data_IF_058989845851
#
_entry.id   IF_058989845851
#
_cell.length_a   1.000
_cell.length_b   1.000
_cell.length_c   1.000
_cell.angle_alpha   90.00
_cell.angle_beta   90.00
_cell.angle_gamma   90.00
#
_symmetry.space_group_name_H-M   'P 1'
#
loop_
_entity.id
_entity.type
_entity.pdbx_description
1 polymer ?
#
# COMPACT_ATOMS: atom_id res chain seq x y z
N UNK A 1 19.55 10.54 34.64
CA UNK A 1 19.29 9.15 34.01
C UNK A 1 17.78 9.01 33.38
N UNK A 2 16.97 10.06 33.83
CA UNK A 2 16.02 10.45 33.07
C UNK A 2 15.69 10.67 32.01
N UNK A 3 16.70 11.76 31.65
CA UNK A 3 17.33 12.79 30.40
C UNK A 3 17.93 11.45 29.42
N UNK A 4 18.75 10.65 29.95
CA UNK A 4 19.20 9.20 28.92
C UNK A 4 18.23 8.61 28.00
N UNK A 5 17.53 7.82 28.93
CA UNK A 5 16.34 7.43 28.71
C UNK A 5 15.79 7.79 27.32
N UNK A 6 14.89 9.37 27.98
CA UNK A 6 14.13 9.98 26.52
C UNK A 6 15.17 10.57 25.97
N UNK A 7 16.39 10.44 26.25
CA UNK A 7 16.60 10.64 24.52
C UNK A 7 17.07 9.88 23.90
N UNK A 8 17.27 8.40 24.45
CA UNK A 8 17.30 7.21 23.45
C UNK A 8 16.00 6.95 22.86
N UNK A 9 15.05 6.86 23.73
CA UNK A 9 13.73 6.72 23.17
C UNK A 9 13.44 8.02 21.88
N UNK A 10 13.59 8.84 21.88
CA UNK A 10 13.38 9.98 20.65
C UNK A 10 14.35 10.01 19.79
N UNK A 11 15.52 8.97 20.17
CA UNK A 11 16.36 8.68 18.68
C UNK A 11 15.97 7.48 18.10
N UNK A 12 15.49 6.38 19.04
CA UNK A 12 14.87 5.11 18.47
C UNK A 12 13.47 5.15 17.48
N UNK A 13 12.72 6.15 18.05
CA UNK A 13 11.48 7.05 17.48
C UNK A 13 11.58 7.59 15.66
N UNK A 14 12.93 8.54 16.11
CA UNK A 14 13.25 8.57 14.58
C UNK A 14 14.13 7.96 13.97
N UNK A 15 14.42 7.37 14.24
CA UNK A 15 15.39 5.68 13.57
C UNK A 15 13.87 4.86 12.75
N UNK A 16 12.86 4.41 13.98
CA UNK A 16 12.15 3.24 13.45
C UNK A 16 11.37 4.33 12.31
N UNK A 17 10.69 5.44 12.65
CA UNK A 17 10.10 6.63 11.49
C UNK A 17 10.45 6.36 9.93
N UNK A 18 12.18 6.66 10.01
CA UNK A 18 13.01 6.38 9.06
C UNK A 18 12.99 5.17 8.17
N UNK A 19 13.20 4.05 8.72
CA UNK A 19 12.74 3.26 7.97
C UNK A 19 11.74 2.09 7.73
N UNK A 20 10.39 2.62 8.24
CA UNK A 20 9.07 1.94 8.02
C UNK A 20 8.55 2.24 7.16
N UNK A 21 8.69 3.79 6.59
CA UNK A 21 7.42 4.68 6.10
C UNK A 21 7.55 5.03 4.60
N UNK A 22 8.17 4.09 3.46
CA UNK A 22 9.10 4.64 2.29
C UNK A 22 7.38 4.84 1.17
N UNK A 23 6.56 3.59 2.12
CA UNK A 23 5.26 3.39 1.11
C UNK A 23 3.84 3.93 1.36
N UNK A 24 4.38 4.53 2.99
CA UNK A 24 3.25 5.62 3.79
C UNK A 24 3.17 7.21 3.09
N UNK A 25 2.30 7.29 2.76
CA UNK A 25 1.84 8.62 2.41
C UNK A 25 1.70 9.27 3.82
N UNK A 26 1.58 11.01 3.33
CA UNK A 26 1.32 11.76 4.59
C UNK A 26 0.17 11.33 5.25
N UNK A 27 -0.82 11.51 4.68
CA UNK A 27 -2.33 10.92 4.77
C UNK A 27 -2.62 9.62 3.80
N UNK A 28 -3.65 8.52 4.36
CA UNK A 28 -3.96 7.51 3.70
C UNK A 28 -5.50 7.89 4.23
N UNK A 29 -6.84 7.47 3.34
CA UNK A 29 -7.77 7.31 3.75
C UNK A 29 -8.56 6.24 3.29
N UNK A 30 -8.86 5.22 3.75
CA UNK A 30 -9.80 3.87 4.17
C UNK A 30 -10.99 4.05 3.91
N UNK A 31 -11.69 2.68 3.65
CA UNK A 31 -13.18 3.27 4.51
C UNK A 31 -13.22 2.74 6.04
N UNK A 32 -14.24 3.22 6.72
CA UNK A 32 -14.79 3.14 7.91
C UNK A 32 -15.23 1.22 7.70
N UNK A 33 -16.00 0.85 7.01
CA UNK A 33 -16.63 -0.10 7.01
C UNK A 33 -16.64 -0.84 5.78
N UNK A 34 -16.11 -2.08 5.35
CA UNK A 34 -15.82 -3.11 4.23
C UNK A 34 -14.47 -2.78 3.90
N UNK A 35 -14.37 -3.29 2.63
CA UNK A 35 -12.77 -2.97 2.18
C UNK A 35 -12.80 -1.83 0.79
N UNK A 36 -13.93 -1.10 0.08
CA UNK A 36 -13.80 -0.50 -0.93
C UNK A 36 -14.19 1.56 -0.29
N UNK A 37 -13.77 2.53 -0.68
CA UNK A 37 -14.60 3.49 -1.20
C UNK A 37 -15.32 3.64 -2.58
N UNK A 38 -15.52 4.57 -2.79
CA UNK A 38 -16.03 4.92 -3.68
C UNK A 38 -15.70 6.14 -3.84
N UNK A 39 -14.54 6.43 -4.93
CA UNK A 39 -14.54 7.93 -5.34
C UNK A 39 -14.11 8.20 -7.42
N UNK A 40 -15.26 9.08 -6.86
CA UNK A 40 -16.18 9.54 -8.42
C UNK A 40 -15.31 10.59 -9.07
N UNK A 41 -15.04 10.72 -10.51
CA UNK A 41 -14.72 11.80 -10.82
C UNK A 41 -15.35 13.62 -10.12
N UNK A 42 -16.18 13.25 -9.71
CA UNK A 42 -16.14 14.70 -9.09
C UNK A 42 -15.91 14.84 -7.41
N UNK A 43 -15.55 14.00 -7.26
CA UNK A 43 -14.45 13.70 -5.48
C UNK A 43 -13.13 14.05 -6.37
N UNK A 44 -12.57 13.85 -7.31
CA UNK A 44 -11.22 13.60 -7.45
C UNK A 44 -10.90 15.45 -8.00
N UNK A 45 -12.27 16.16 -8.62
CA UNK A 45 -11.82 17.39 -8.64
C UNK A 45 -11.74 18.19 -7.54
N UNK A 46 -12.90 17.70 -6.80
CA UNK A 46 -13.08 18.54 -5.96
C UNK A 46 -11.37 18.69 -4.34
N UNK A 47 -11.42 16.94 -4.69
CA UNK A 47 -9.78 16.80 -4.17
C UNK A 47 -8.66 17.67 -4.73
N UNK A 48 -8.59 17.92 -5.91
CA UNK A 48 -7.69 18.72 -6.35
C UNK A 48 -7.54 20.14 -6.10
N UNK A 49 -8.64 20.71 -6.18
CA UNK A 49 -9.21 22.01 -5.36
C UNK A 49 -8.57 22.20 -3.81
N UNK A 50 -8.42 21.16 -3.04
CA UNK A 50 -8.03 21.64 -1.74
C UNK A 50 -6.57 21.96 -1.77
N UNK A 51 -6.08 22.87 -1.01
CA UNK A 51 -4.96 23.57 -1.36
C UNK A 51 -4.08 23.08 -0.22
N UNK A 52 -3.91 22.05 0.57
CA UNK A 52 -3.06 21.30 1.97
C UNK A 52 -2.92 20.03 0.79
N UNK A 53 -3.73 19.53 -0.38
CA UNK A 53 -3.05 18.29 -0.68
C UNK A 53 -1.81 18.46 -1.88
N UNK A 54 -0.91 17.89 -2.29
CA UNK A 54 -0.03 18.39 -3.54
C UNK A 54 -0.12 17.22 -4.06
N UNK A 55 -0.31 16.43 -3.85
CA UNK A 55 -0.44 15.34 -5.02
C UNK A 55 -1.43 13.91 -4.31
N UNK A 56 -2.15 13.22 -5.05
CA UNK A 56 -3.22 11.93 -4.72
C UNK A 56 -2.79 11.17 -5.52
N UNK A 57 -2.96 9.68 -5.20
CA UNK A 57 -2.93 8.40 -5.70
C UNK A 57 -4.13 7.36 -5.31
N UNK A 58 -4.52 6.55 -6.60
CA UNK A 58 -5.56 5.87 -5.93
C UNK A 58 -4.91 4.47 -5.77
N UNK A 59 -5.39 3.72 -5.05
CA UNK A 59 -4.41 2.57 -4.39
C UNK A 59 -6.01 1.15 -4.29
N UNK A 60 -5.44 0.20 -4.74
CA UNK A 60 -6.27 -1.31 -4.18
C UNK A 60 -5.20 -2.32 -3.97
N UNK A 61 -5.62 -2.55 -2.96
CA UNK A 61 -4.53 -3.99 -2.36
C UNK A 61 -6.00 -4.40 -1.74
N UNK A 62 -4.95 -6.28 -1.61
CA UNK A 62 -5.68 -7.25 -1.86
C UNK A 62 -4.61 -8.35 -1.78
N UNK A 63 -5.72 -9.26 -0.54
CA UNK A 63 -4.26 -10.65 -0.71
C UNK A 63 -3.99 -11.48 -2.14
N UNK A 64 -3.06 -11.83 -2.44
CA UNK A 64 -3.08 -13.12 -3.80
C UNK A 64 -2.42 -13.85 -3.32
N UNK A 65 -2.72 -14.91 -4.51
CA UNK A 65 -1.67 -16.05 -4.55
C UNK A 65 -0.70 -15.69 -5.66
N UNK A 66 0.55 -15.72 -5.57
CA UNK A 66 1.18 -15.88 -6.73
C UNK A 66 2.05 -17.07 -7.31
N UNK A 67 2.40 -17.53 -8.12
CA UNK A 67 3.24 -18.76 -8.86
C UNK A 67 3.94 -18.54 -10.12
N UNK A 68 5.28 -18.58 -9.97
CA UNK A 68 6.19 -18.95 -11.01
C UNK A 68 6.79 -20.24 -11.36
N UNK A 69 6.79 -21.13 -12.19
CA UNK A 69 6.82 -22.51 -12.71
C UNK A 69 7.05 -23.37 -11.63
N UNK A 70 5.78 -23.51 -11.27
CA UNK A 70 5.81 -24.44 -9.85
C UNK A 70 5.72 -24.09 -8.64
N UNK A 71 7.00 -22.62 -8.28
CA UNK A 71 6.47 -22.01 -7.00
C UNK A 71 5.60 -21.18 -6.39
N UNK A 72 5.51 -21.33 -6.10
CA UNK A 72 4.33 -20.06 -5.19
C UNK A 72 4.41 -19.76 -3.75
N UNK A 73 3.84 -18.37 -3.84
CA UNK A 73 4.08 -17.15 -2.32
C UNK A 73 2.58 -16.73 -2.49
N UNK A 74 2.49 -15.82 -1.22
CA UNK A 74 1.35 -15.06 -0.76
C UNK A 74 2.11 -13.97 -0.63
N UNK A 75 1.37 -12.86 -1.64
CA UNK A 75 1.39 -11.69 -1.09
C UNK A 75 0.53 -10.71 -1.47
N UNK A 76 0.19 -8.97 -1.29
CA UNK A 76 -0.30 -8.41 -1.08
C UNK A 76 -0.35 -7.99 -2.68
N UNK A 77 -1.37 -7.57 -3.61
CA UNK A 77 -1.29 -7.10 -4.66
C UNK A 77 -1.87 -5.46 -4.44
N UNK A 78 -0.90 -4.98 -5.07
CA UNK A 78 -1.14 -3.38 -4.67
C UNK A 78 -0.98 -2.33 -6.13
N UNK A 79 -2.47 -2.26 -6.58
CA UNK A 79 -2.18 -1.70 -7.73
C UNK A 79 -2.35 -0.27 -7.58
N UNK A 80 -1.71 0.19 -8.55
CA UNK A 80 -1.48 1.65 -8.15
C UNK A 80 -1.77 2.41 -9.75
N UNK A 81 -2.09 3.81 -9.70
CA UNK A 81 -1.98 4.75 -10.64
C UNK A 81 -1.08 5.58 -11.15
N UNK A 82 -1.04 5.66 -11.91
CA UNK A 82 -0.22 6.76 -12.99
C UNK A 82 0.92 8.01 -11.64
N UNK A 83 -0.17 8.26 -10.98
CA UNK A 83 0.20 9.17 -10.13
C UNK A 83 1.14 8.98 -8.94
N UNK A 84 1.16 7.73 -8.64
CA UNK A 84 1.68 7.41 -7.40
C UNK A 84 3.21 7.34 -6.58
N UNK A 85 3.74 8.07 -8.21
CA UNK A 85 5.31 8.05 -7.64
C UNK A 85 5.31 9.61 -7.11
N UNK A 86 4.49 10.51 -7.57
CA UNK A 86 4.36 11.66 -7.30
C UNK A 86 3.75 11.48 -5.50
N UNK A 87 3.44 10.62 -4.78
CA UNK A 87 3.09 10.89 -3.80
C UNK A 87 4.41 9.76 -3.05
N UNK A 88 4.50 8.64 -3.09
CA UNK A 88 5.63 7.75 -2.84
C UNK A 88 7.12 7.83 -3.70
N UNK A 89 8.12 8.25 -3.54
CA UNK A 89 9.40 7.61 -3.85
C UNK A 89 9.73 6.30 -4.58
N UNK A 90 8.66 6.12 -5.57
CA UNK A 90 9.70 4.27 -6.42
C UNK A 90 10.55 4.74 -6.83
N UNK A 91 11.06 5.55 -7.66
CA UNK A 91 12.81 5.35 -7.90
C UNK A 91 13.99 5.18 -7.02
N UNK A 92 13.54 5.58 -5.81
CA UNK A 92 14.61 5.23 -4.26
C UNK A 92 15.17 3.56 -4.31
N UNK A 93 13.51 2.97 -4.28
CA UNK A 93 13.45 1.81 -3.98
C UNK A 93 13.83 0.72 -5.02
N UNK A 94 13.89 0.92 -6.39
CA UNK A 94 14.35 0.36 -7.49
C UNK A 94 15.61 -0.40 -7.18
N UNK A 95 15.95 -1.62 -7.33
CA UNK A 95 16.73 -2.13 -7.87
C UNK A 95 17.52 -2.51 -8.78
N UNK A 96 16.35 -2.86 -9.62
CA UNK A 96 16.88 -3.30 -10.87
C UNK A 96 15.33 -2.88 -11.91
N UNK A 97 15.89 -2.53 -13.32
CA UNK A 97 14.72 -2.57 -14.22
C UNK A 97 14.40 -1.11 -13.96
N UNK A 98 12.83 -1.43 -14.58
CA UNK A 98 11.81 -0.03 -14.55
C UNK A 98 10.20 -0.44 -13.57
N UNK A 99 9.94 0.62 -13.36
CA UNK A 99 9.06 0.83 -12.35
C UNK A 99 8.12 0.23 -13.69
N UNK A 100 6.24 0.53 -12.90
CA UNK A 100 5.44 0.31 -13.80
C UNK A 100 4.97 1.08 -15.24
N UNK A 101 5.17 0.32 -16.27
CA UNK A 101 4.15 0.89 -17.78
C UNK A 101 2.52 1.19 -17.66
N UNK A 102 2.23 1.85 -17.55
CA UNK A 102 0.61 2.32 -17.33
C UNK A 102 0.05 1.43 -18.71
N UNK A 103 -1.19 0.72 -17.99
CA UNK A 103 -1.80 0.12 -19.06
C UNK A 103 -1.34 -1.48 -19.88
N UNK A 104 -0.04 -1.66 -19.24
CA UNK A 104 0.71 -2.92 -19.39
C UNK A 104 -0.24 -3.95 -18.34
N UNK A 105 -0.06 -5.52 -18.57
CA UNK A 105 0.15 -6.61 -17.66
C UNK A 105 1.76 -6.73 -16.87
N UNK A 106 1.94 -5.67 -16.24
CA UNK A 106 3.14 -5.72 -15.71
C UNK A 106 2.92 -5.46 -14.38
N UNK A 107 3.80 -6.42 -13.19
CA UNK A 107 4.24 -6.31 -11.99
C UNK A 107 5.96 -5.88 -11.41
N UNK A 108 5.95 -5.20 -9.97
CA UNK A 108 7.04 -5.06 -9.62
C UNK A 108 7.14 -5.57 -8.10
N UNK A 109 7.98 -6.24 -8.36
CA UNK A 109 7.96 -7.45 -6.90
C UNK A 109 9.33 -7.34 -6.09
N UNK A 110 9.08 -7.59 -4.76
CA UNK A 110 10.25 -7.48 -3.80
C UNK A 110 10.89 -8.29 -4.01
N UNK A 111 12.41 -7.74 -3.48
CA UNK A 111 13.34 -8.93 -3.75
C UNK A 111 13.65 -9.92 -3.33
N UNK A 112 12.76 -10.59 -1.96
CA UNK A 112 12.83 -11.97 -1.25
C UNK A 112 11.62 -12.59 -2.21
N UNK A 113 10.35 -11.83 -2.46
CA UNK A 113 9.54 -12.80 -3.35
C UNK A 113 10.76 -13.09 -4.80
N UNK A 114 11.19 -12.53 -5.53
CA UNK A 114 12.13 -12.73 -6.84
C UNK A 114 12.66 -13.90 -6.43
N UNK A 115 13.49 -13.45 -5.10
CA UNK A 115 14.21 -14.85 -5.08
C UNK A 115 13.85 -15.94 -4.71
N UNK A 116 12.84 -15.91 -4.23
CA UNK A 116 11.93 -17.35 -3.10
C UNK A 116 11.21 -18.07 -4.73
N UNK A 117 10.72 -17.16 -5.59
CA UNK A 117 10.27 -17.39 -6.73
C UNK A 117 11.39 -18.23 -7.76
N UNK A 118 12.28 -17.23 -7.57
CA UNK A 118 13.94 -17.71 -8.67
C UNK A 118 13.16 -17.22 -10.07
N UNK A 119 12.29 -15.38 -9.97
CA UNK A 119 12.19 -15.17 -10.87
C UNK A 119 12.46 -13.48 -11.13
N UNK A 120 13.58 -13.31 -12.23
CA UNK A 120 14.49 -12.38 -12.41
C UNK A 120 13.45 -10.72 -13.51
N UNK A 121 13.75 -10.11 -13.01
CA UNK A 121 13.13 -8.90 -13.96
C UNK A 121 13.41 -9.26 -15.32
N UNK A 122 12.47 -8.64 -16.02
CA UNK A 122 12.23 -9.53 -17.49
C UNK A 122 12.80 -10.72 -18.11
N UNK A 123 12.24 -11.25 -16.84
CA UNK A 123 12.46 -12.73 -17.37
C UNK A 123 11.74 -13.35 -17.81
N UNK A 124 11.38 -13.47 -19.51
CA UNK A 124 10.70 -13.72 -20.62
C UNK A 124 10.09 -15.38 -20.54
N UNK A 125 11.50 -15.75 -19.86
CA UNK A 125 11.63 -17.59 -19.60
C UNK A 125 9.91 -18.36 -18.85
N UNK A 126 9.13 -17.42 -18.62
CA UNK A 126 7.77 -17.43 -17.62
C UNK A 126 6.71 -16.26 -17.90
N UNK A 127 5.57 -16.64 -17.31
CA UNK A 127 4.94 -15.33 -16.56
C UNK A 127 4.68 -15.87 -15.31
N UNK A 128 4.58 -14.43 -14.56
CA UNK A 128 4.02 -14.62 -13.31
C UNK A 128 2.46 -14.26 -13.05
N UNK A 129 1.82 -15.50 -12.87
CA UNK A 129 0.67 -16.42 -11.91
C UNK A 129 0.33 -15.17 -11.59
N UNK A 130 -0.78 -14.48 -11.14
CA UNK A 130 -1.75 -13.92 -9.83
C UNK A 130 -2.76 -14.62 -10.02
N UNK A 131 -3.20 -14.99 -8.41
CA UNK A 131 -4.63 -15.71 -8.35
C UNK A 131 -5.56 -14.39 -7.39
N UNK A 132 -6.45 -15.00 -7.22
CA UNK A 132 -7.54 -14.29 -6.35
C UNK A 132 -8.48 -15.15 -6.02
N UNK A 133 -9.34 -15.75 -5.05
CA UNK A 133 -10.62 -15.95 -5.06
C UNK A 133 -11.77 -15.47 -5.39
N UNK A 134 -12.39 -16.09 -6.28
CA UNK A 134 -13.23 -15.07 -6.71
C UNK A 134 -14.52 -14.77 -5.58
N UNK A 135 -15.22 -13.67 -5.59
CA UNK A 135 -16.16 -13.00 -4.28
C UNK A 135 -17.27 -13.83 -3.92
N UNK A 136 -17.94 -13.99 -2.87
CA UNK A 136 -19.07 -14.94 -2.66
C UNK A 136 -18.70 -16.28 -2.92
N UNK A 137 -17.51 -16.45 -3.11
CA UNK A 137 -17.31 -18.10 -3.10
C UNK A 137 -17.46 -18.95 -1.52
N UNK A 138 -18.22 -19.21 -0.83
CA UNK A 138 -18.51 -19.93 0.58
C UNK A 138 -17.66 -21.09 0.90
N UNK A 139 -17.15 -21.93 -0.44
CA UNK A 139 -16.06 -23.23 -0.11
C UNK A 139 -15.46 -22.93 -1.28
N UNK A 140 -13.88 -23.49 -1.35
CA UNK A 140 -13.32 -23.75 -2.82
C UNK A 140 -13.40 -25.00 -2.82
N UNK A 141 -14.26 -25.41 -4.20
CA UNK A 141 -14.08 -26.92 -4.62
C UNK A 141 -13.34 -28.08 -4.84
N UNK A 142 -13.38 -28.88 -4.11
CA UNK A 142 -11.88 -29.30 -3.94
C UNK A 142 -11.18 -30.24 -5.47
N UNK A 143 -12.40 -30.34 -6.21
CA UNK A 143 -12.76 -31.14 -7.39
C UNK A 143 -12.28 -30.00 -8.59
N UNK A 144 -12.55 -29.21 -8.10
CA UNK A 144 -12.37 -27.95 -9.72
C UNK A 144 -11.72 -26.75 -8.83
N UNK A 145 -10.98 -26.24 -8.22
CA UNK A 145 -10.12 -25.34 -7.45
C UNK A 145 -10.63 -24.02 -8.15
N UNK A 146 -9.32 -24.49 -9.58
CA UNK A 146 -9.36 -23.34 -10.81
C UNK A 146 -10.36 -22.59 -11.29
N UNK A 147 -11.85 -22.73 -10.90
CA UNK A 147 -13.04 -22.05 -11.41
C UNK A 147 -13.65 -21.55 -10.43
N UNK A 148 -12.74 -21.60 -9.05
CA UNK A 148 -12.99 -20.71 -8.06
C UNK A 148 -11.87 -19.12 -7.77
N UNK A 149 -10.66 -19.38 -8.23
CA UNK A 149 -9.95 -18.34 -9.21
C UNK A 149 -10.31 -17.48 -9.67
N UNK A 150 -9.67 -15.95 -9.76
CA UNK A 150 -9.90 -15.24 -10.73
C UNK A 150 -8.44 -15.29 -11.23
N UNK A 151 -7.87 -15.70 -12.09
CA UNK A 151 -6.22 -15.68 -12.30
C UNK A 151 -5.83 -14.77 -13.71
N UNK A 152 -4.81 -13.84 -13.37
CA UNK A 152 -4.01 -13.14 -14.67
C UNK A 152 -2.63 -13.69 -14.62
N UNK A 153 -1.98 -13.02 -15.59
CA UNK A 153 -0.62 -13.26 -16.00
C UNK A 153 0.14 -12.02 -16.10
N UNK A 154 1.60 -11.68 -15.52
CA UNK A 154 2.37 -10.70 -15.82
C UNK A 154 3.69 -10.90 -15.93
N UNK A 155 4.35 -10.04 -16.59
CA UNK A 155 5.40 -9.97 -16.78
C UNK A 155 6.29 -8.98 -15.66
N UNK A 156 7.33 -9.25 -14.63
CA UNK A 156 8.00 -8.63 -13.74
C UNK A 156 9.11 -7.90 -14.64
N UNK A 157 8.82 -6.39 -14.26
CA UNK A 157 9.32 -5.18 -15.20
C UNK A 157 10.19 -4.99 -14.40
N UNK A 158 10.14 -4.51 -12.96
CA UNK A 158 11.07 -4.21 -11.99
C UNK A 158 11.31 -5.26 -10.64
N UNK A 159 12.29 -4.96 -9.68
CA UNK A 159 12.24 -4.98 -8.73
C UNK A 159 13.10 -4.38 -7.56
N UNK A 160 11.51 -4.30 -6.33
CA UNK A 160 12.15 -3.34 -5.36
C UNK A 160 12.66 -4.10 -4.67
N UNK A 161 13.58 -3.10 -3.34
CA UNK A 161 14.63 -3.35 -2.22
C UNK A 161 14.01 -2.01 -1.20
N UNK A 162 13.56 -2.40 0.01
CA UNK A 162 13.30 -1.66 1.23
C UNK A 162 14.25 -2.23 2.50
N UNK A 163 13.17 -3.21 3.24
CA UNK A 163 13.58 -4.17 4.22
C UNK A 163 12.88 -5.71 3.98
N UNK A 164 13.38 -6.19 4.82
CA UNK A 164 13.07 -7.39 4.81
C UNK A 164 11.26 -8.09 5.11
N UNK A 165 10.67 -7.46 5.71
CA UNK A 165 8.89 -7.49 5.61
C UNK A 165 8.69 -6.50 4.73
N UNK A 166 8.93 -5.55 3.75
CA UNK A 166 8.43 -5.12 2.86
C UNK A 166 8.72 -5.65 1.56
N UNK A 167 9.90 -6.42 1.38
CA UNK A 167 10.40 -6.87 0.25
C UNK A 167 9.60 -8.26 -0.07
N UNK A 168 8.86 -8.61 0.92
CA UNK A 168 7.88 -10.10 0.65
C UNK A 168 6.67 -9.86 0.60
N UNK A 169 5.92 -8.68 0.97
CA UNK A 169 4.74 -7.96 0.92
C UNK A 169 3.89 -7.59 0.05
N UNK A 170 4.39 -7.05 -1.03
CA UNK A 170 3.97 -6.32 -1.89
C UNK A 170 4.44 -6.72 -3.24
N UNK A 171 2.91 -6.85 -4.27
CA UNK A 171 3.50 -6.94 -5.16
C UNK A 171 2.78 -6.23 -6.29
N UNK A 172 3.45 -4.82 -6.50
CA UNK A 172 2.75 -3.54 -7.28
C UNK A 172 2.17 -3.97 -8.99
N UNK A 173 1.29 -3.41 -9.29
CA UNK A 173 0.56 -3.67 -10.54
C UNK A 173 -0.16 -1.95 -11.02
N UNK A 174 -0.54 -1.91 -12.55
CA UNK A 174 -1.37 -0.86 -12.62
C UNK A 174 -2.45 -1.37 -12.03
N UNK A 175 -3.17 0.22 -11.84
CA UNK A 175 -4.33 -0.07 -11.03
C UNK A 175 -5.67 -0.85 -12.11
N UNK A 176 -5.16 -0.76 -13.43
CA UNK A 176 -6.32 -1.26 -14.48
C UNK A 176 -6.54 -2.97 -14.29
N UNK A 177 -5.13 -3.37 -14.23
CA UNK A 177 -4.58 -5.14 -13.93
C UNK A 177 -5.21 -5.63 -12.31
N UNK A 178 -5.18 -4.61 -11.30
CA UNK A 178 -5.71 -4.97 -10.26
C UNK A 178 -7.41 -5.10 -9.97
N UNK A 179 -7.95 -3.97 -10.98
CA UNK A 179 -9.55 -3.75 -10.81
C UNK A 179 -9.69 -5.10 -11.96
N UNK A 180 -9.16 -5.36 -13.06
CA UNK A 180 -9.72 -6.48 -13.78
C UNK A 180 -9.07 -7.76 -12.66
N UNK A 181 -8.34 -8.24 -12.10
CA UNK A 181 -7.99 -9.49 -11.27
C UNK A 181 -9.21 -9.55 -10.48
N UNK A 182 -9.41 -8.35 -9.38
CA UNK A 182 -10.49 -8.21 -8.67
C UNK A 182 -11.66 -8.17 -8.87
N UNK A 183 -12.20 -7.87 -10.01
CA UNK A 183 -13.17 -7.82 -10.23
C UNK A 183 -14.05 -6.36 -10.29
N UNK A 184 -12.97 -5.36 -10.10
CA UNK A 184 -13.55 -4.08 -9.20
C UNK A 184 -13.99 -3.07 -10.24
N UNK A 185 -15.58 -2.51 -9.54
CA UNK A 185 -15.78 -1.50 -10.71
C UNK A 185 -14.55 -0.23 -10.88
N UNK A 186 -14.52 0.46 -11.61
CA UNK A 186 -14.08 1.60 -11.98
C UNK A 186 -14.01 2.70 -10.87
N UNK A 187 -14.90 3.12 -10.59
CA UNK A 187 -15.23 4.06 -9.02
C UNK A 187 -14.87 2.98 -7.67
N UNK A 188 -14.18 2.14 -7.31
CA UNK A 188 -13.97 1.64 -5.90
C UNK A 188 -12.34 1.71 -6.18
N UNK A 189 -12.48 2.21 -4.83
CA UNK A 189 -10.88 1.69 -4.67
C UNK A 189 -10.65 0.85 -2.69
N UNK A 190 -9.72 0.47 -2.62
CA UNK A 190 -9.44 0.14 -0.94
C UNK A 190 -8.96 1.03 -0.69
N UNK A 191 -7.97 2.00 -1.33
CA UNK A 191 -7.42 3.38 -0.74
C UNK A 191 -7.49 5.05 -1.59
N UNK A 192 -7.18 5.51 -0.61
CA UNK A 192 -6.82 6.70 -0.78
C UNK A 192 -5.62 7.20 -0.50
N UNK A 193 -4.17 7.54 -1.17
CA UNK A 193 -3.19 8.14 -0.28
C UNK A 193 -2.85 9.26 -1.45
N UNK A 194 -2.16 10.50 -0.11
CA UNK A 194 -2.21 11.70 -0.41
C UNK A 194 -1.10 12.31 0.14
N UNK A 195 -0.29 13.01 -0.49
CA UNK A 195 0.50 14.30 -0.57
C UNK A 195 0.49 15.26 0.09
N UNK A 196 1.12 15.61 1.21
CA UNK A 196 0.40 17.03 1.71
C UNK A 196 1.63 18.10 1.16
N UNK A 197 1.02 19.14 1.03
CA UNK A 197 1.68 20.70 0.62
C UNK A 197 2.83 20.95 1.87
N UNK A 198 3.54 21.46 1.59
CA UNK A 198 4.93 22.38 2.23
C UNK A 198 3.90 23.03 3.35
N UNK A 199 4.43 22.62 4.54
CA UNK A 199 3.32 23.90 5.47
C UNK A 199 2.21 23.43 5.77
N UNK A 200 1.25 22.45 5.29
CA UNK A 200 -0.39 22.21 4.98
C UNK A 200 -0.47 21.43 6.71
N UNK A 201 -1.72 22.32 7.38
CA UNK A 201 -2.43 21.70 8.34
C UNK A 201 -2.93 20.51 8.10
N UNK A 202 -2.21 19.53 8.74
CA UNK A 202 -2.91 17.83 9.10
C UNK A 202 -4.35 18.08 9.69
N UNK A 203 -4.65 18.72 10.20
CA UNK A 203 -5.91 18.48 10.90
C UNK A 203 -7.07 19.68 9.83
N UNK A 204 -6.74 20.66 9.03
CA UNK A 204 -7.39 21.20 7.86
C UNK A 204 -7.73 20.21 6.81
N UNK A 205 -6.86 19.58 6.85
CA UNK A 205 -6.77 18.60 5.35
C UNK A 205 -7.27 17.38 5.67
N UNK A 206 -7.74 17.18 6.95
CA UNK A 206 -8.51 16.08 7.03
C UNK A 206 -9.99 16.20 7.41
N UNK A 207 -10.50 17.17 7.77
CA UNK A 207 -11.55 17.75 7.79
C UNK A 207 -12.47 17.94 6.52
N UNK A 208 -10.94 18.54 5.51
CA UNK A 208 -11.51 18.82 4.50
C UNK A 208 -11.90 17.43 3.46
N UNK A 209 -10.72 16.83 3.28
CA UNK A 209 -10.85 15.61 2.71
C UNK A 209 -12.08 14.29 3.37
N UNK A 210 -12.30 14.64 4.54
CA UNK A 210 -13.84 13.60 5.05
C UNK A 210 -14.85 14.26 4.21
N UNK A 211 -14.95 15.75 4.44
CA UNK A 211 -16.04 16.19 3.83
C UNK A 211 -16.56 15.78 2.23
N UNK A 212 -15.84 15.37 1.15
CA UNK A 212 -15.90 14.72 0.11
C UNK A 212 -16.74 13.98 0.12
N UNK A 213 -16.14 12.91 1.36
CA UNK A 213 -16.60 11.56 0.86
C UNK A 213 -18.61 11.24 1.67
N UNK A 214 -19.20 11.08 1.07
CA UNK A 214 -21.01 10.38 1.08
C UNK A 214 -20.68 9.35 2.79
N UNK A 215 -19.80 8.35 2.40
CA UNK A 215 -19.56 7.04 3.21
C UNK A 215 -18.45 7.41 4.27
N UNK A 216 -18.22 7.05 5.29
CA UNK A 216 -17.54 6.96 6.71
C UNK A 216 -16.26 6.70 6.16
N UNK A 217 -15.11 7.38 6.09
CA UNK A 217 -13.84 7.42 6.01
C UNK A 217 -13.07 7.10 7.00
N UNK A 218 -11.55 6.71 7.59
CA UNK A 218 -11.14 6.74 8.28
C UNK A 218 -9.54 7.52 7.69
N UNK A 219 -9.24 8.32 8.06
CA UNK A 219 -7.44 9.08 7.57
C UNK A 219 -6.97 8.87 8.75
N UNK A 220 -5.61 8.07 8.42
CA UNK A 220 -4.82 7.43 8.90
C UNK A 220 -3.16 8.66 8.76
N UNK A 221 -3.01 9.04 9.52
CA UNK A 221 -1.59 9.83 9.23
C UNK A 221 -0.12 8.55 9.04
N UNK A 222 0.82 9.16 8.44
CA UNK A 222 2.32 8.48 8.16
C UNK A 222 2.22 7.17 9.10
N UNK A 223 2.26 8.14 10.92
CA UNK A 223 2.22 7.15 11.82
C UNK A 223 1.35 6.25 12.17
N UNK A 224 0.31 6.81 12.10
CA UNK A 224 -1.10 5.57 12.30
C UNK A 224 -0.95 4.80 11.27
N UNK A 225 -0.92 4.89 10.25
CA UNK A 225 -0.45 3.69 9.28
C UNK A 225 0.15 2.23 9.92
N UNK A 226 1.24 2.60 10.43
CA UNK A 226 2.08 1.37 10.89
C UNK A 226 1.10 1.22 12.26
N UNK A 227 0.15 0.70 12.65
CA UNK A 227 -0.43 0.20 14.13
C UNK A 227 0.34 -0.43 14.86
N UNK A 228 1.44 -1.31 14.31
CA UNK A 228 2.21 -1.68 15.67
C UNK A 228 2.90 -0.66 16.33
N UNK A 229 3.97 0.47 14.94
CA UNK A 229 4.74 1.64 15.60
C UNK A 229 3.88 2.29 16.56
N UNK A 230 2.52 2.49 15.67
CA UNK A 230 1.27 3.61 16.57
C UNK A 230 1.71 3.06 18.43
N UNK A 231 1.00 1.79 18.15
CA UNK A 231 0.60 1.57 19.52
C UNK A 231 2.11 1.42 20.46
N UNK A 232 3.18 1.38 19.96
CA UNK A 232 4.25 1.01 20.61
C UNK A 232 4.89 2.45 21.37
N UNK A 233 4.89 3.41 19.99
CA UNK A 233 4.92 5.00 20.56
C UNK A 233 4.09 5.82 21.67
N UNK A 234 2.90 5.32 21.42
CA UNK A 234 1.71 5.96 22.51
C UNK A 234 2.28 4.99 23.75
N UNK A 235 2.34 3.84 24.30
CA UNK A 235 2.40 2.82 24.84
C UNK A 235 3.66 3.65 25.77
N UNK A 236 5.20 4.14 25.24
CA UNK A 236 6.01 4.68 25.85
C UNK A 236 5.80 6.18 25.98
N UNK A 237 4.88 6.92 25.26
CA UNK A 237 4.37 8.48 25.37
C UNK A 237 3.51 8.33 26.94
N UNK A 238 2.84 7.08 27.52
CA UNK A 238 1.83 6.66 28.52
C UNK A 238 3.02 6.54 30.04
N UNK A 239 4.09 6.07 29.60
CA UNK A 239 4.87 5.51 30.21
C UNK A 239 5.86 6.76 30.89
N UNK A 240 6.17 7.60 29.98
CA UNK A 240 6.92 8.64 30.36
C UNK A 240 5.86 9.93 31.38
N UNK A 241 4.87 9.72 31.41
CA UNK A 241 3.83 10.80 31.70
C UNK A 241 3.45 9.67 32.82
N UNK A 242 3.66 8.67 33.21
CA UNK A 242 3.36 7.74 34.49
C UNK A 242 4.70 8.44 35.19
N UNK A 243 5.86 8.52 34.72
CA UNK A 243 7.24 8.48 35.54
C UNK A 243 7.50 10.18 35.65
N UNK A 244 6.82 10.92 34.65
CA UNK A 244 6.78 12.26 35.36
C UNK A 244 6.34 12.91 36.41
N UNK A 245 5.45 12.24 36.82
CA UNK A 245 3.98 12.16 37.96
C UNK A 245 4.00 11.60 38.56
N UNK A 246 5.27 10.91 39.19
CA UNK A 246 5.88 10.45 40.22
C UNK A 246 6.69 11.03 40.76
#
# INVERSE_FOLDING_TARGET
>A
MLFIVLSGFSGLKEYSLEYTNIFDSDLKVYPATGKTITFTEAQKKALAAIPEVAANSQTIEERVFIQFKGKNDMAFIKGVDAKYDLVNPTDSILLSSEWLTPNRNEVVIGYDTSHKLGLGARDYSGLLEVFVPKPGMGQIDPLNPSKDFTKQKAVVSGIYFVNQELNSKYVFSDLGFARSLLSMDSTKISALEIKLAPNASVNSAKEKITALFKQDVIIKTRIQQNDALYKMLNTENIAVYLICTL
#
